data_IF_244653144163
#
_entry.id   IF_244653144163
#
_cell.length_a   1.000
_cell.length_b   1.000
_cell.length_c   1.000
_cell.angle_alpha   90.00
_cell.angle_beta   90.00
_cell.angle_gamma   90.00
#
_symmetry.space_group_name_H-M   'P 1'
#
loop_
_entity.id
_entity.type
_entity.pdbx_description
1 polymer ?
#
# COMPACT_ATOMS: atom_id res chain seq x y z
N UNK A 1 -36.53 -22.36 -11.32
CA UNK A 1 -35.74 -20.99 -11.74
C UNK A 1 -36.31 -19.64 -11.30
N UNK A 2 -35.78 -19.12 -10.44
CA UNK A 2 -35.38 -17.42 -10.27
C UNK A 2 -36.15 -16.90 -10.83
N UNK A 3 -37.20 -15.35 -11.01
CA UNK A 3 -37.40 -15.14 -11.50
C UNK A 3 -36.39 -13.52 -12.06
N UNK A 4 -36.26 -13.73 -13.05
CA UNK A 4 -35.25 -12.47 -13.88
C UNK A 4 -35.32 -11.46 -13.37
N UNK A 5 -34.44 -10.62 -12.61
CA UNK A 5 -34.28 -9.25 -12.12
C UNK A 5 -33.88 -8.58 -12.99
N UNK A 6 -35.15 -7.48 -13.88
CA UNK A 6 -34.82 -6.55 -14.83
C UNK A 6 -33.80 -5.09 -13.95
N UNK A 7 -32.66 -5.15 -14.31
CA UNK A 7 -31.49 -3.99 -14.19
C UNK A 7 -31.17 -2.77 -14.99
N UNK A 8 -32.50 -3.32 -16.06
CA UNK A 8 -32.44 -1.91 -17.30
C UNK A 8 -32.53 -0.55 -16.29
N UNK A 9 -31.81 0.88 -16.82
CA UNK A 9 -31.66 1.84 -16.45
C UNK A 9 -30.78 1.83 -14.45
N UNK A 10 -30.85 1.23 -13.91
CA UNK A 10 -30.12 1.11 -12.84
C UNK A 10 -28.57 1.31 -13.24
N UNK A 11 -27.54 1.46 -12.21
CA UNK A 11 -26.31 2.40 -11.86
C UNK A 11 -25.91 1.10 -10.46
N UNK A 12 -24.24 1.00 -10.89
CA UNK A 12 -24.03 0.05 -9.96
C UNK A 12 -22.29 0.60 -10.17
N UNK A 13 -21.63 0.82 -9.28
CA UNK A 13 -20.47 2.01 -9.02
C UNK A 13 -20.78 3.37 -10.30
N UNK A 14 -19.43 2.57 -11.19
CA UNK A 14 -19.44 3.35 -12.44
C UNK A 14 -20.37 3.29 -13.56
N UNK A 15 -20.99 1.58 -13.54
CA UNK A 15 -21.65 1.46 -14.94
C UNK A 15 -23.32 1.67 -14.98
N UNK A 16 -23.83 2.41 -15.38
CA UNK A 16 -25.32 2.46 -16.12
C UNK A 16 -25.59 1.18 -17.02
N UNK A 17 -26.56 0.61 -16.50
CA UNK A 17 -27.26 -0.78 -17.29
C UNK A 17 -28.28 -0.59 -18.37
N UNK A 18 -27.64 -0.27 -19.69
CA UNK A 18 -28.51 0.29 -21.11
C UNK A 18 -29.77 -1.00 -21.51
N UNK A 19 -29.04 -2.20 -21.63
CA UNK A 19 -30.14 -2.96 -21.93
C UNK A 19 -29.30 -4.73 -21.52
N UNK A 20 -30.08 -5.59 -21.60
CA UNK A 20 -30.11 -7.23 -21.30
C UNK A 20 -29.57 -7.64 -22.08
N UNK A 21 -28.56 -8.91 -22.41
CA UNK A 21 -28.24 -9.75 -23.27
C UNK A 21 -28.10 -10.93 -23.40
N UNK A 22 -28.30 -11.89 -24.07
CA UNK A 22 -28.12 -13.23 -24.15
C UNK A 22 -27.56 -13.79 -23.09
N UNK A 23 -28.54 -14.87 -22.28
CA UNK A 23 -27.47 -15.62 -21.40
C UNK A 23 -26.13 -15.85 -21.43
N UNK A 24 -25.12 -16.41 -20.86
CA UNK A 24 -24.27 -17.21 -21.20
C UNK A 24 -23.99 -18.02 -19.87
N UNK A 25 -24.25 -19.44 -20.04
CA UNK A 25 -24.14 -20.17 -19.09
C UNK A 25 -25.16 -20.06 -17.94
N UNK A 26 -26.53 -20.02 -18.52
CA UNK A 26 -28.00 -19.62 -17.53
C UNK A 26 -27.85 -18.67 -17.16
N UNK A 27 -26.72 -17.65 -17.03
CA UNK A 27 -26.71 -16.20 -16.26
C UNK A 27 -27.08 -15.51 -17.23
N UNK A 28 -27.87 -14.05 -16.01
CA UNK A 28 -28.40 -13.29 -17.53
C UNK A 28 -27.02 -11.85 -17.57
N UNK A 29 -26.93 -11.89 -18.80
CA UNK A 29 -25.97 -10.73 -18.70
C UNK A 29 -26.48 -9.16 -19.23
N UNK A 30 -25.81 -7.86 -18.75
CA UNK A 30 -26.34 -7.00 -19.10
C UNK A 30 -25.12 -6.15 -19.91
N UNK A 31 -25.80 -5.17 -20.84
CA UNK A 31 -24.31 -4.48 -21.39
C UNK A 31 -24.74 -3.00 -20.55
N UNK A 32 -23.58 -2.99 -20.46
CA UNK A 32 -23.53 -1.22 -19.16
C UNK A 32 -22.42 -0.76 -19.57
N UNK A 33 -22.93 0.70 -19.70
CA UNK A 33 -21.99 2.02 -20.05
C UNK A 33 -21.43 2.65 -18.90
N UNK A 34 -19.76 2.60 -18.97
CA UNK A 34 -19.61 2.69 -17.71
C UNK A 34 -19.30 4.41 -17.80
N UNK A 35 -19.16 5.31 -16.79
CA UNK A 35 -18.79 6.84 -16.82
C UNK A 35 -17.39 7.02 -17.64
N UNK A 36 -16.69 6.29 -18.03
CA UNK A 36 -15.66 6.30 -18.89
C UNK A 36 -15.91 6.43 -20.12
N UNK A 37 -17.04 6.28 -20.78
CA UNK A 37 -17.52 6.18 -22.04
C UNK A 37 -17.60 4.75 -22.86
N UNK A 38 -16.59 3.50 -22.22
CA UNK A 38 -16.33 2.18 -22.22
C UNK A 38 -18.33 1.55 -21.95
N UNK A 39 -18.18 0.82 -23.48
CA UNK A 39 -19.14 -0.37 -22.61
C UNK A 39 -18.62 -1.41 -22.00
N UNK A 40 -19.46 -2.57 -21.48
CA UNK A 40 -19.42 -3.70 -21.05
C UNK A 40 -19.72 -4.65 -20.59
N UNK A 41 -20.10 -5.67 -21.05
CA UNK A 41 -20.89 -6.90 -20.69
C UNK A 41 -20.75 -7.90 -19.14
N UNK A 42 -21.54 -7.27 -18.46
CA UNK A 42 -21.20 -7.96 -17.39
C UNK A 42 -22.43 -8.59 -16.21
N UNK A 43 -22.28 -9.62 -15.52
CA UNK A 43 -23.40 -10.42 -15.31
C UNK A 43 -24.19 -9.90 -13.84
N UNK A 44 -25.25 -10.50 -14.22
CA UNK A 44 -26.01 -9.75 -13.12
C UNK A 44 -25.55 -9.77 -11.67
N UNK A 45 -25.14 -10.97 -11.46
CA UNK A 45 -24.57 -11.50 -9.93
C UNK A 45 -23.77 -10.54 -9.82
N UNK A 46 -22.41 -9.94 -11.05
CA UNK A 46 -21.26 -9.35 -10.74
C UNK A 46 -21.81 -7.66 -10.19
N UNK A 47 -22.54 -7.17 -10.83
CA UNK A 47 -23.05 -5.88 -10.67
C UNK A 47 -24.04 -5.96 -9.21
N UNK A 48 -24.97 -6.53 -8.89
CA UNK A 48 -25.94 -7.12 -7.72
C UNK A 48 -24.55 -6.91 -6.46
N UNK A 49 -24.08 -8.06 -6.44
CA UNK A 49 -22.83 -8.15 -5.17
C UNK A 49 -21.51 -6.88 -5.22
N UNK A 50 -21.71 -6.61 -6.22
CA UNK A 50 -20.40 -5.17 -6.35
C UNK A 50 -19.17 -5.50 -6.61
N UNK A 51 -19.20 -7.25 -7.37
CA UNK A 51 -17.89 -7.50 -7.89
C UNK A 51 -17.31 -6.77 -9.42
N UNK A 52 -18.42 -5.66 -10.00
CA UNK A 52 -18.12 -5.27 -11.20
C UNK A 52 -18.43 -3.85 -10.62
N UNK A 53 -17.64 -2.96 -10.82
CA UNK A 53 -18.04 -1.07 -9.96
C UNK A 53 -17.84 -0.28 -11.50
N UNK A 54 -16.95 -0.76 -12.33
CA UNK A 54 -16.55 -0.10 -13.78
C UNK A 54 -16.04 -0.74 -14.93
N UNK A 55 -15.44 -0.14 -15.63
CA UNK A 55 -15.61 -0.93 -16.99
C UNK A 55 -13.80 -1.34 -17.00
N UNK A 56 -13.27 -1.31 -15.91
CA UNK A 56 -11.82 -1.18 -15.36
C UNK A 56 -11.02 -0.28 -14.84
N UNK A 57 -11.41 1.23 -15.60
CA UNK A 57 -11.18 2.63 -15.22
C UNK A 57 -11.05 3.08 -13.70
N UNK A 58 -12.12 2.43 -12.92
CA UNK A 58 -11.69 2.81 -11.63
C UNK A 58 -10.02 2.35 -11.47
N UNK A 59 -9.79 1.02 -11.52
CA UNK A 59 -8.52 0.49 -10.91
C UNK A 59 -7.12 1.58 -11.90
N UNK A 60 -7.22 1.84 -13.16
CA UNK A 60 -6.47 2.43 -13.63
C UNK A 60 -6.54 4.51 -13.07
N UNK A 61 -7.57 4.44 -12.87
CA UNK A 61 -7.66 6.26 -11.86
C UNK A 61 -6.81 6.34 -10.56
N UNK A 62 -7.66 4.95 -9.80
CA UNK A 62 -6.89 4.93 -8.81
C UNK A 62 -5.32 4.74 -8.71
N UNK A 63 -4.47 3.66 -9.84
CA UNK A 63 -3.23 3.62 -10.00
C UNK A 63 -2.85 4.89 -10.41
N UNK A 64 -3.40 6.15 -11.73
CA UNK A 64 -2.88 6.84 -11.92
C UNK A 64 -2.63 8.38 -10.92
N UNK A 65 -4.00 8.23 -9.76
CA UNK A 65 -3.63 9.00 -8.70
C UNK A 65 -2.81 8.74 -7.64
N UNK A 66 -2.46 7.25 -7.60
CA UNK A 66 -0.96 7.17 -5.90
C UNK A 66 0.07 7.53 -7.01
N UNK A 67 0.25 7.50 -8.30
CA UNK A 67 1.45 7.11 -9.35
C UNK A 67 1.34 8.95 -8.98
N UNK A 68 0.79 9.55 -9.06
CA UNK A 68 0.90 11.34 -9.15
C UNK A 68 1.39 12.03 -8.13
N UNK A 69 0.42 11.50 -6.28
CA UNK A 69 1.00 11.37 -5.38
C UNK A 69 2.49 10.98 -4.98
N UNK A 70 3.04 10.71 -5.65
CA UNK A 70 4.64 9.97 -5.17
C UNK A 70 5.15 10.09 -6.62
N UNK A 71 4.81 11.44 -7.57
CA UNK A 71 5.56 11.21 -8.66
C UNK A 71 6.61 9.84 -9.40
N UNK A 72 5.74 9.16 -9.24
CA UNK A 72 6.46 8.39 -10.12
C UNK A 72 7.32 7.07 -9.12
N UNK A 73 7.38 7.53 -8.26
CA UNK A 73 8.73 6.79 -7.13
C UNK A 73 8.24 5.87 -6.54
N UNK A 74 6.99 5.09 -7.17
CA UNK A 74 6.15 4.42 -5.93
C UNK A 74 6.85 2.63 -5.92
N UNK A 75 7.62 2.84 -7.53
CA UNK A 75 8.90 1.64 -7.60
C UNK A 75 9.96 1.26 -6.85
N UNK A 76 10.02 2.41 -6.51
CA UNK A 76 11.80 2.65 -5.54
C UNK A 76 11.99 1.23 -4.99
N UNK A 77 13.40 1.20 -4.48
CA UNK A 77 13.74 -0.36 -2.92
C UNK A 77 13.04 0.83 -2.12
N UNK A 78 13.09 2.16 -1.88
CA UNK A 78 13.41 3.21 -1.05
C UNK A 78 12.31 3.31 -0.26
N UNK A 79 10.90 3.10 -1.14
CA UNK A 79 9.71 3.08 -0.83
C UNK A 79 9.03 1.71 0.20
N UNK A 80 9.85 0.47 -0.38
CA UNK A 80 9.70 -0.45 0.46
C UNK A 80 10.61 -0.48 1.78
N UNK A 81 11.13 0.12 1.83
CA UNK A 81 12.70 0.72 3.47
C UNK A 81 11.33 1.40 4.16
N UNK A 82 10.74 2.41 3.85
CA UNK A 82 10.07 3.51 4.54
C UNK A 82 8.63 2.77 4.60
N UNK A 83 7.93 1.95 4.11
CA UNK A 83 6.51 0.93 4.37
C UNK A 83 6.71 0.01 5.82
N UNK A 84 8.34 -0.74 5.31
CA UNK A 84 9.03 -1.21 6.71
C UNK A 84 9.16 -0.26 7.70
N UNK A 85 9.85 0.77 7.96
CA UNK A 85 10.03 1.61 8.88
C UNK A 85 8.94 2.03 10.13
N UNK A 86 7.32 1.55 8.93
CA UNK A 86 6.18 2.11 9.46
C UNK A 86 5.16 1.40 9.70
N UNK A 87 5.33 0.20 9.29
CA UNK A 87 4.82 -1.30 10.01
C UNK A 87 5.42 -1.76 11.19
N UNK A 88 6.42 -1.65 11.07
CA UNK A 88 7.53 -2.07 12.68
C UNK A 88 7.02 -1.05 13.54
N UNK A 89 6.36 0.07 13.28
CA UNK A 89 6.30 1.39 14.54
C UNK A 89 5.02 1.30 14.61
N UNK A 90 3.81 1.35 13.13
CA UNK A 90 2.32 1.31 14.36
C UNK A 90 1.54 0.22 13.72
N UNK A 91 2.09 -0.62 13.45
CA UNK A 91 1.45 -2.41 13.22
C UNK A 91 1.20 -3.33 13.98
N UNK A 92 0.92 -3.47 15.34
CA UNK A 92 0.60 -4.72 16.31
C UNK A 92 0.69 -5.77 15.64
N UNK A 93 0.13 -5.87 14.55
CA UNK A 93 0.38 -7.80 13.49
C UNK A 93 2.06 -7.80 13.11
N UNK A 94 3.13 -7.05 13.07
CA UNK A 94 4.19 -7.21 12.76
C UNK A 94 5.41 -7.80 13.93
N UNK A 95 5.53 -8.60 13.35
CA UNK A 95 6.39 -9.84 14.26
C UNK A 95 7.36 -8.68 14.76
N UNK A 96 8.13 -7.39 14.60
CA UNK A 96 8.88 -6.87 15.20
C UNK A 96 8.49 -5.48 15.83
N UNK A 97 6.97 -5.46 15.44
CA UNK A 97 6.37 -4.29 16.61
C UNK A 97 6.75 -3.74 18.34
N UNK A 98 6.60 -5.66 19.09
CA UNK A 98 7.26 -5.45 20.03
C UNK A 98 8.72 -4.95 20.34
N UNK A 99 9.57 -4.68 19.45
CA UNK A 99 11.12 -3.91 19.54
C UNK A 99 10.98 -2.58 19.42
N UNK A 100 9.40 -2.13 18.44
CA UNK A 100 9.38 -1.02 18.09
C UNK A 100 8.57 0.29 18.71
N UNK A 101 7.38 0.11 17.90
CA UNK A 101 6.02 0.66 18.13
C UNK A 101 5.63 0.11 19.90
N UNK A 102 5.47 -0.93 20.07
CA UNK A 102 5.11 -1.22 21.68
C UNK A 102 6.25 -0.60 22.44
N UNK A 103 7.21 -0.14 22.52
CA UNK A 103 8.07 0.24 22.93
C UNK A 103 8.21 1.86 22.89
N UNK A 104 7.22 2.67 22.31
CA UNK A 104 6.78 4.23 21.91
C UNK A 104 7.62 4.55 20.98
N UNK A 105 8.57 3.74 19.79
CA UNK A 105 9.56 3.88 18.73
C UNK A 105 8.21 4.75 17.69
N UNK A 106 8.25 5.26 17.27
CA UNK A 106 7.86 6.65 16.32
C UNK A 106 8.55 6.94 15.42
N UNK A 107 7.46 7.23 13.88
CA UNK A 107 8.60 7.87 12.82
C UNK A 107 8.01 9.52 12.79
N UNK A 108 8.94 10.50 12.78
CA UNK A 108 8.41 12.02 12.96
C UNK A 108 7.34 12.39 11.92
N UNK A 109 6.32 13.23 12.39
CA UNK A 109 5.28 13.88 11.16
C UNK A 109 5.51 14.03 10.12
N UNK A 110 6.78 14.19 9.65
CA UNK A 110 7.17 14.57 8.40
C UNK A 110 7.46 13.62 7.45
N UNK A 111 7.94 12.44 7.94
CA UNK A 111 8.53 11.16 7.35
C UNK A 111 7.21 10.42 7.35
N UNK A 112 5.86 10.67 7.90
CA UNK A 112 4.52 10.08 7.70
C UNK A 112 4.33 10.48 5.81
N UNK A 113 4.76 11.46 5.41
CA UNK A 113 5.14 11.79 3.61
C UNK A 113 6.20 10.97 3.03
N UNK A 114 5.49 10.23 2.27
CA UNK A 114 6.84 9.61 1.77
C UNK A 114 8.13 10.74 0.90
N UNK A 115 7.25 11.31 0.05
CA UNK A 115 8.58 12.54 -0.56
C UNK A 115 9.25 13.08 0.51
N UNK A 116 8.89 13.42 1.54
CA UNK A 116 9.77 14.16 2.51
C UNK A 116 11.06 12.47 2.86
N UNK A 117 9.99 11.72 3.25
CA UNK A 117 11.49 10.83 3.72
C UNK A 117 12.71 10.62 2.93
N UNK A 118 11.68 10.63 1.52
CA UNK A 118 12.93 10.19 0.01
C UNK A 118 13.81 11.62 -0.13
N UNK A 119 13.18 12.56 0.12
CA UNK A 119 14.42 14.24 -0.36
C UNK A 119 14.92 13.85 0.61
N UNK A 120 14.41 13.24 2.53
CA UNK A 120 15.87 13.75 3.00
C UNK A 120 16.75 11.95 2.70
N UNK A 121 16.42 10.79 2.75
CA UNK A 121 17.05 9.94 2.23
C UNK A 121 18.13 10.14 0.97
N UNK A 122 17.96 10.61 0.09
CA UNK A 122 18.30 10.66 -0.84
C UNK A 122 19.74 12.02 -0.80
N UNK A 123 19.42 13.02 0.08
CA UNK A 123 20.20 13.86 0.62
C UNK A 123 20.86 13.12 1.13
N UNK A 124 20.58 12.26 2.22
CA UNK A 124 21.98 11.68 2.90
C UNK A 124 22.31 10.88 2.91
N UNK A 125 22.37 10.06 1.70
CA UNK A 125 23.51 9.24 1.04
C UNK A 125 22.70 7.75 0.88
N UNK A 126 21.45 8.01 0.79
CA UNK A 126 20.45 6.57 0.44
C UNK A 126 21.24 6.18 -1.29
N UNK A 127 21.41 4.45 -1.17
CA UNK A 127 21.84 3.93 -2.08
C UNK A 127 21.22 2.92 -2.30
N UNK A 128 21.14 2.19 -3.39
CA UNK A 128 20.00 0.96 -3.65
C UNK A 128 21.07 -0.39 -2.55
N UNK A 129 20.45 -0.82 -1.49
CA UNK A 129 21.16 -1.78 -1.03
C UNK A 129 21.07 -1.19 0.39
N UNK A 130 21.43 -0.47 1.14
CA UNK A 130 21.38 0.48 2.13
C UNK A 130 19.96 0.25 3.04
N UNK A 131 20.32 -0.20 4.36
CA UNK A 131 19.20 -0.32 5.19
C UNK A 131 19.28 0.97 6.48
N UNK A 132 17.76 1.72 6.45
CA UNK A 132 17.51 2.45 7.44
C UNK A 132 18.27 2.02 8.96
N UNK A 133 18.80 2.59 9.65
CA UNK A 133 19.36 2.22 10.76
C UNK A 133 19.27 3.50 11.53
N UNK A 134 18.83 3.27 13.21
CA UNK A 134 18.75 4.41 13.88
C UNK A 134 19.98 4.64 15.04
N UNK A 135 20.50 5.37 15.37
CA UNK A 135 21.90 6.00 15.94
C UNK A 135 22.04 5.82 17.05
N UNK A 136 20.69 6.06 17.77
CA UNK A 136 20.15 5.76 19.22
C UNK A 136 18.88 4.62 18.93
N UNK A 137 19.10 3.41 19.70
CA UNK A 137 18.47 2.88 19.38
C UNK A 137 16.97 2.73 19.89
N UNK A 138 16.96 3.80 20.97
CA UNK A 138 15.42 3.81 21.60
C UNK A 138 14.79 5.30 21.49
N UNK A 139 15.70 5.89 20.64
CA UNK A 139 15.13 7.21 19.83
C UNK A 139 14.11 6.82 18.30
N UNK A 140 13.31 7.96 18.35
CA UNK A 140 12.39 7.77 16.94
C UNK A 140 13.20 7.74 15.07
N UNK A 141 12.33 7.51 14.15
CA UNK A 141 12.92 7.65 12.80
C UNK A 141 12.50 8.63 12.46
N UNK A 142 13.81 9.79 12.46
CA UNK A 142 13.81 11.01 12.13
C UNK A 142 15.42 11.33 11.72
N UNK A 143 15.43 12.59 11.15
CA UNK A 143 16.71 13.03 10.65
C UNK A 143 18.11 12.72 11.44
N UNK A 144 17.62 13.72 12.64
CA UNK A 144 19.13 13.26 13.66
C UNK A 144 18.96 12.00 14.35
N UNK A 145 18.33 10.69 14.02
CA UNK A 145 18.37 10.08 14.58
C UNK A 145 18.59 8.51 13.84
N UNK A 146 19.13 8.78 12.51
CA UNK A 146 19.15 8.05 11.36
C UNK A 146 20.11 7.87 10.44
N UNK A 147 20.62 6.68 10.23
CA UNK A 147 21.70 6.54 9.21
C UNK A 147 21.65 5.25 8.49
N UNK A 148 22.36 5.64 6.97
CA UNK A 148 22.48 4.53 6.05
C UNK A 148 23.49 3.33 6.29
N UNK A 149 23.38 2.42 6.47
CA UNK A 149 24.00 1.49 6.41
C UNK A 149 24.06 -0.33 5.70
N UNK A 150 25.23 -0.60 5.08
CA UNK A 150 25.42 -1.83 4.56
C UNK A 150 24.28 -3.02 5.32
N UNK A 151 23.83 -3.98 4.85
CA UNK A 151 23.24 -5.32 5.05
C UNK A 151 24.31 -5.96 5.98
N UNK A 152 25.00 -5.88 5.19
CA UNK A 152 26.72 -6.54 6.11
C UNK A 152 26.81 -6.15 7.73
N UNK A 153 26.89 -4.34 7.79
CA UNK A 153 26.90 -4.02 8.65
C UNK A 153 25.43 -3.99 9.58
N UNK A 154 24.36 -3.65 9.45
CA UNK A 154 23.27 -4.48 10.07
C UNK A 154 23.56 -5.86 11.10
N UNK A 155 24.02 -6.56 10.12
CA UNK A 155 23.98 -8.12 10.80
C UNK A 155 25.10 -7.80 12.11
N UNK A 156 26.27 -7.03 11.67
CA UNK A 156 27.19 -7.57 12.76
C UNK A 156 26.51 -6.54 13.90
N UNK A 157 25.70 -5.17 14.01
CA UNK A 157 25.21 -4.69 15.05
C UNK A 157 24.26 -5.72 15.50
N UNK A 158 23.19 -6.97 15.22
CA UNK A 158 22.44 -7.80 15.64
C UNK A 158 23.33 -8.81 16.64
N UNK A 159 24.75 -8.80 16.52
CA UNK A 159 25.77 -10.00 16.97
C UNK A 159 26.05 -9.06 18.38
N UNK A 160 26.33 -8.31 18.36
CA UNK A 160 27.03 -7.91 19.54
C UNK A 160 25.98 -7.65 21.02
N UNK A 161 24.71 -8.46 20.53
CA UNK A 161 23.40 -7.87 21.54
C UNK A 161 23.71 -8.76 23.12
N UNK A 162 24.52 -9.67 23.36
CA UNK A 162 24.45 -10.64 24.53
C UNK A 162 25.94 -10.76 25.02
N UNK A 163 25.94 -9.69 26.13
CA UNK A 163 26.92 -10.34 27.66
C UNK A 163 26.81 -9.24 28.21
N UNK A 164 25.76 -8.67 29.04
CA UNK A 164 26.16 -8.32 29.97
C UNK A 164 26.43 -8.71 31.54
N UNK A 165 27.96 -9.00 31.51
CA UNK A 165 28.90 -9.42 32.62
C UNK A 165 28.09 -8.45 33.90
N UNK A 166 27.08 -9.18 34.50
CA UNK A 166 26.88 -8.87 36.18
C UNK A 166 28.12 -8.69 36.97
N UNK A 167 28.61 -7.87 37.28
CA UNK A 167 29.21 -7.38 38.58
C UNK A 167 28.94 -7.40 39.63
N UNK A 168 29.39 -8.76 40.44
CA UNK A 168 29.04 -8.74 42.23
C UNK A 168 30.03 -8.04 42.85
#
# INVERSE_FOLDING_TARGET
MGKLIDLTGRRYGRLFVEKQMPAVKHRAQWLCRCDCGALRVVPAGSLRYGHTRSCGCLRSDIARTKASTLNGCSSEKLHGVWNMMKQRCQNPNNQDYKYYGARGIGVCDSWKNYLNFRSWALANGYEKGLTIDRIDSDGNYEAGNCRWISIQEQQKNRRHRNTSIKKD
#
